data_IF_029684456247
#
_entry.id   IF_029684456247
#
_cell.length_a   1.000
_cell.length_b   1.000
_cell.length_c   1.000
_cell.angle_alpha   90.00
_cell.angle_beta   90.00
_cell.angle_gamma   90.00
#
_symmetry.space_group_name_H-M   'P 1'
#
loop_
_entity.id
_entity.type
_entity.pdbx_description
1 polymer ?
#
# COMPACT_ATOMS: atom_id res chain seq x y z
N UNK A 1 -23.24 20.13 -23.52
CA UNK A 1 -22.66 19.22 -21.55
C UNK A 1 -21.23 19.61 -22.09
N UNK A 2 -20.77 20.32 -20.77
CA UNK A 2 -18.44 21.03 -20.29
C UNK A 2 -18.05 19.38 -20.54
N UNK A 3 -17.15 19.53 -21.08
CA UNK A 3 -15.70 18.23 -21.11
C UNK A 3 -15.75 17.81 -19.64
N UNK A 4 -15.98 18.64 -18.29
CA UNK A 4 -15.85 18.17 -17.35
C UNK A 4 -16.95 17.16 -16.98
N UNK A 5 -18.14 17.69 -17.48
CA UNK A 5 -19.13 16.81 -17.39
C UNK A 5 -19.50 14.82 -18.56
N UNK A 6 -18.63 15.28 -19.39
CA UNK A 6 -18.25 13.78 -20.27
C UNK A 6 -17.43 13.01 -19.64
N UNK A 7 -16.45 13.40 -18.93
CA UNK A 7 -15.31 12.61 -18.50
C UNK A 7 -15.82 11.92 -17.70
N UNK A 8 -16.42 12.64 -16.44
CA UNK A 8 -16.93 12.36 -15.06
C UNK A 8 -18.21 11.60 -15.50
N UNK A 9 -19.33 11.34 -16.68
CA UNK A 9 -20.03 10.29 -16.92
C UNK A 9 -19.04 9.57 -17.47
N UNK A 10 -18.00 9.21 -18.39
CA UNK A 10 -17.73 8.40 -18.69
C UNK A 10 -16.88 7.54 -17.64
N UNK A 11 -16.28 8.11 -16.77
CA UNK A 11 -15.47 7.38 -15.80
C UNK A 11 -16.07 6.78 -14.91
N UNK A 12 -17.75 7.46 -14.56
CA UNK A 12 -18.71 6.88 -13.90
C UNK A 12 -18.84 5.34 -14.72
N UNK A 13 -19.53 5.60 -16.09
CA UNK A 13 -20.18 4.54 -16.66
C UNK A 13 -18.81 2.96 -16.88
N UNK A 14 -18.17 3.33 -17.42
CA UNK A 14 -16.83 2.34 -17.15
C UNK A 14 -16.76 1.78 -15.96
N UNK A 15 -16.77 2.26 -14.80
CA UNK A 15 -16.43 1.53 -13.70
C UNK A 15 -17.69 0.77 -13.73
N UNK A 16 -19.04 1.17 -13.67
CA UNK A 16 -20.60 0.85 -13.57
C UNK A 16 -20.70 -0.60 -14.36
N UNK A 17 -20.39 -0.84 -15.93
CA UNK A 17 -19.77 -1.75 -15.88
C UNK A 17 -19.01 -2.79 -16.27
N UNK A 18 -17.91 -2.41 -15.96
CA UNK A 18 -16.95 -3.12 -15.39
C UNK A 18 -16.83 -4.33 -14.53
N UNK A 19 -17.69 -3.31 -13.35
CA UNK A 19 -18.11 -4.36 -12.26
C UNK A 19 -19.45 -5.32 -12.22
N UNK A 20 -19.56 -5.62 -13.83
CA UNK A 20 -20.79 -6.52 -13.54
C UNK A 20 -20.19 -8.17 -13.19
N UNK A 21 -21.27 -8.24 -12.56
CA UNK A 21 -20.30 -9.34 -11.95
C UNK A 21 -20.81 -10.99 -12.46
N UNK A 22 -20.41 -12.28 -11.52
CA UNK A 22 -20.64 -13.45 -12.16
C UNK A 22 -22.93 -13.53 -12.02
N UNK A 23 -23.07 -12.92 -10.94
CA UNK A 23 -24.47 -12.57 -10.54
C UNK A 23 -25.70 -11.50 -12.35
N UNK A 24 -24.83 -11.03 -12.81
CA UNK A 24 -25.05 -10.18 -14.27
C UNK A 24 -25.40 -11.35 -15.11
N UNK A 25 -24.08 -12.27 -15.22
CA UNK A 25 -24.23 -12.46 -16.22
C UNK A 25 -25.25 -14.32 -16.36
N UNK A 26 -24.74 -15.02 -14.63
CA UNK A 26 -25.53 -16.07 -14.32
C UNK A 26 -27.18 -15.71 -14.19
N UNK A 27 -27.70 -14.59 -14.00
CA UNK A 27 -29.15 -14.15 -13.93
C UNK A 27 -29.51 -13.65 -15.53
N UNK A 28 -28.68 -13.01 -16.17
CA UNK A 28 -29.36 -12.77 -17.55
C UNK A 28 -29.13 -14.47 -18.63
N UNK A 29 -28.25 -15.36 -18.46
CA UNK A 29 -28.46 -16.41 -18.80
C UNK A 29 -29.78 -17.32 -18.31
N UNK A 30 -30.17 -17.35 -17.02
CA UNK A 30 -30.93 -18.31 -16.10
C UNK A 30 -32.24 -17.27 -16.75
N UNK A 31 -32.40 -15.67 -17.08
CA UNK A 31 -33.55 -15.61 -17.52
C UNK A 31 -33.79 -15.30 -19.10
N UNK A 32 -32.86 -15.87 -19.53
CA UNK A 32 -33.07 -15.74 -21.48
C UNK A 32 -33.58 -17.29 -21.14
N UNK A 33 -33.03 -17.72 -20.94
CA UNK A 33 -33.12 -19.78 -20.94
C UNK A 33 -34.22 -20.40 -20.19
N UNK A 34 -34.40 -19.82 -18.77
CA UNK A 34 -35.67 -20.66 -18.64
C UNK A 34 -37.43 -20.24 -19.25
N UNK A 35 -37.09 -21.85 -19.04
CA UNK A 35 -39.02 -21.70 -19.78
C UNK A 35 -40.20 -21.05 -18.70
N UNK A 36 -39.62 -21.82 -17.29
CA UNK A 36 -40.58 -21.66 -16.08
C UNK A 36 -40.35 -19.88 -15.62
N UNK A 37 -41.65 -19.25 -15.71
CA UNK A 37 -41.55 -18.02 -15.01
C UNK A 37 -41.16 -17.59 -13.54
N UNK A 38 -41.05 -18.41 -12.54
CA UNK A 38 -40.77 -18.27 -11.38
C UNK A 38 -38.98 -18.41 -11.71
N UNK A 39 -38.45 -19.20 -12.33
CA UNK A 39 -37.04 -18.80 -12.79
C UNK A 39 -36.64 -18.11 -13.54
N UNK A 40 -37.53 -17.37 -14.48
CA UNK A 40 -37.08 -16.56 -15.01
C UNK A 40 -37.04 -15.03 -14.48
N UNK A 41 -37.89 -14.90 -13.27
CA UNK A 41 -38.15 -13.74 -12.02
C UNK A 41 -36.91 -13.87 -11.74
N UNK A 42 -36.31 -15.23 -11.06
CA UNK A 42 -35.03 -15.58 -10.23
C UNK A 42 -33.79 -14.86 -11.28
N UNK A 43 -33.48 -14.99 -12.38
CA UNK A 43 -32.97 -14.81 -13.50
C UNK A 43 -32.68 -13.05 -13.21
N UNK A 44 -33.60 -12.63 -13.16
CA UNK A 44 -34.20 -10.86 -13.83
C UNK A 44 -33.73 -10.47 -11.87
N UNK A 45 -34.38 -10.65 -11.25
CA UNK A 45 -33.69 -10.29 -9.68
C UNK A 45 -32.41 -10.38 -9.19
N UNK A 46 -31.58 -11.15 -10.21
CA UNK A 46 -30.07 -11.39 -10.01
C UNK A 46 -29.73 -10.34 -10.64
N UNK A 47 -29.93 -10.11 -11.94
CA UNK A 47 -29.39 -8.96 -13.24
C UNK A 47 -29.63 -7.30 -11.93
N UNK A 48 -30.88 -7.24 -11.68
CA UNK A 48 -31.24 -6.07 -10.63
C UNK A 48 -30.62 -6.02 -10.02
N UNK A 49 -30.09 -6.76 -9.06
CA UNK A 49 -29.45 -6.94 -7.81
C UNK A 49 -28.03 -6.62 -8.03
N UNK A 50 -27.55 -6.89 -9.49
CA UNK A 50 -26.15 -6.97 -9.32
C UNK A 50 -26.19 -5.36 -9.79
N UNK A 51 -26.76 -4.88 -10.61
CA UNK A 51 -27.16 -3.36 -11.48
C UNK A 51 -27.30 -2.25 -9.92
N UNK A 52 -27.94 -2.97 -8.98
CA UNK A 52 -28.12 -1.96 -8.03
C UNK A 52 -26.85 -1.91 -7.13
N UNK A 53 -26.23 -3.09 -6.48
CA UNK A 53 -24.52 -3.02 -6.36
C UNK A 53 -23.42 -2.84 -7.08
N UNK A 54 -23.72 -2.62 -7.97
CA UNK A 54 -22.60 -1.86 -8.88
C UNK A 54 -23.06 -0.45 -8.82
N UNK A 55 -24.39 0.12 -8.68
CA UNK A 55 -24.53 1.36 -8.89
C UNK A 55 -24.11 2.26 -7.79
N UNK A 56 -24.59 1.88 -6.57
CA UNK A 56 -24.45 1.62 -5.23
C UNK A 56 -22.63 1.47 -4.96
N UNK A 57 -22.09 0.92 -5.43
CA UNK A 57 -20.45 1.09 -5.20
C UNK A 57 -19.50 1.89 -6.24
N UNK A 58 -20.38 2.30 -7.03
CA UNK A 58 -19.73 3.31 -8.25
C UNK A 58 -20.05 4.83 -7.57
N UNK A 59 -21.33 4.63 -6.95
CA UNK A 59 -21.49 5.74 -6.05
C UNK A 59 -20.87 5.92 -5.21
N UNK A 60 -20.52 5.32 -3.97
CA UNK A 60 -19.66 5.60 -2.86
C UNK A 60 -18.04 5.54 -2.79
N UNK A 61 -17.74 4.73 -4.15
CA UNK A 61 -16.03 5.14 -5.07
C UNK A 61 -16.22 6.71 -5.21
N UNK A 62 -17.64 7.30 -5.91
CA UNK A 62 -17.43 8.65 -6.77
C UNK A 62 -17.24 9.37 -5.46
N UNK A 63 -18.82 9.47 -4.83
CA UNK A 63 -18.43 10.88 -3.41
C UNK A 63 -17.14 10.15 -2.54
N UNK A 64 -16.51 8.91 -2.50
CA UNK A 64 -15.25 8.93 -1.68
C UNK A 64 -14.30 9.91 -2.08
N UNK A 65 -14.30 9.82 -3.84
CA UNK A 65 -13.03 10.28 -4.81
C UNK A 65 -13.51 11.73 -4.58
N UNK A 66 -14.97 12.51 -4.51
CA UNK A 66 -15.17 13.84 -4.35
C UNK A 66 -15.06 14.28 -2.97
N UNK A 67 -14.95 13.41 -1.94
CA UNK A 67 -14.65 13.62 -0.74
C UNK A 67 -13.70 13.75 0.33
N UNK A 68 -12.69 14.47 -0.51
CA UNK A 68 -11.08 14.82 0.74
C UNK A 68 -10.17 13.60 0.38
N UNK A 69 -10.71 12.64 0.76
CA UNK A 69 -9.73 11.59 1.05
C UNK A 69 -8.77 11.28 0.59
N UNK A 70 -7.96 11.06 -0.83
CA UNK A 70 -6.83 10.48 -1.42
C UNK A 70 -6.20 11.85 -1.67
N UNK A 71 -4.93 12.14 -1.82
CA UNK A 71 -3.90 13.13 -3.35
C UNK A 71 -3.94 12.16 -4.34
N UNK A 72 -4.33 10.81 -4.40
CA UNK A 72 -4.30 10.26 -5.93
C UNK A 72 -5.32 10.59 -6.73
N UNK A 73 -6.72 10.49 -6.09
CA UNK A 73 -8.08 11.12 -7.17
C UNK A 73 -8.10 12.49 -6.82
N UNK A 74 -7.83 13.39 -6.15
CA UNK A 74 -7.76 14.60 -6.23
C UNK A 74 -6.26 14.82 -8.03
N UNK A 75 -5.47 14.19 -7.69
CA UNK A 75 -4.54 14.73 -9.09
C UNK A 75 -5.00 13.94 -10.41
N UNK A 76 -5.83 12.79 -10.33
CA UNK A 76 -6.29 12.21 -11.15
C UNK A 76 -7.75 13.35 -11.74
N UNK A 77 -8.09 13.60 -10.83
CA UNK A 77 -9.58 14.45 -11.55
C UNK A 77 -8.81 15.93 -11.62
N UNK A 78 -7.54 16.25 -11.68
CA UNK A 78 -7.14 17.61 -12.28
C UNK A 78 -6.26 16.99 -13.42
N UNK A 79 -6.34 15.92 -13.99
CA UNK A 79 -5.20 15.53 -14.91
C UNK A 79 -6.42 15.81 -15.95
N UNK A 80 -7.92 14.83 -15.47
CA UNK A 80 -8.53 14.87 -16.42
C UNK A 80 -9.39 16.09 -16.79
N UNK A 81 -8.97 17.35 -15.88
CA UNK A 81 -9.41 18.80 -16.42
C UNK A 81 -8.42 19.24 -17.08
N UNK A 82 -6.94 18.76 -17.26
CA UNK A 82 -6.07 19.17 -18.18
C UNK A 82 -6.51 19.16 -19.67
N UNK A 83 -5.50 20.00 -20.35
CA UNK A 83 -5.81 19.92 -22.14
C UNK A 83 -4.59 19.03 -22.45
N UNK A 84 -3.81 18.90 -21.37
CA UNK A 84 -2.11 17.94 -22.00
C UNK A 84 -3.00 16.04 -21.99
N UNK A 85 -2.71 15.53 -22.79
CA UNK A 85 -3.05 14.28 -23.08
C UNK A 85 -1.58 13.08 -22.08
N UNK A 86 -1.27 13.64 -21.72
CA UNK A 86 -0.48 13.08 -21.08
C UNK A 86 -0.80 13.09 -19.73
N UNK A 87 -1.11 13.93 -19.03
CA UNK A 87 -1.51 14.11 -17.53
C UNK A 87 -2.01 13.10 -16.87
N UNK A 88 -3.22 11.98 -17.41
CA UNK A 88 -3.82 11.34 -16.87
C UNK A 88 -2.45 10.30 -16.50
N UNK A 89 -1.58 10.09 -18.20
CA UNK A 89 -0.18 9.00 -17.80
C UNK A 89 0.93 9.11 -16.74
N UNK A 90 0.68 10.82 -16.63
CA UNK A 90 2.06 11.11 -15.94
C UNK A 90 1.19 11.30 -14.25
N UNK A 91 0.01 11.37 -13.75
CA UNK A 91 -0.87 10.83 -12.95
C UNK A 91 -0.34 8.90 -12.33
N UNK A 92 -1.22 8.41 -13.78
CA UNK A 92 -0.78 7.14 -13.60
C UNK A 92 0.54 7.06 -13.22
N UNK A 93 1.64 7.52 -13.67
CA UNK A 93 2.71 6.94 -13.56
C UNK A 93 3.65 7.34 -12.19
N UNK A 94 2.96 8.80 -11.67
CA UNK A 94 2.95 9.26 -10.53
C UNK A 94 2.27 8.33 -8.97
N UNK A 95 1.19 7.40 -9.59
CA UNK A 95 0.78 6.69 -8.51
C UNK A 95 0.59 5.08 -8.84
N UNK A 96 1.43 5.11 -9.74
CA UNK A 96 1.24 3.43 -9.88
C UNK A 96 2.70 2.85 -9.64
N UNK A 97 3.52 4.06 -8.44
CA UNK A 97 4.14 3.21 -7.78
C UNK A 97 3.64 2.86 -6.56
N UNK A 98 3.92 1.67 -6.82
CA UNK A 98 3.08 0.75 -5.18
C UNK A 98 3.79 0.85 -3.80
N UNK A 99 3.16 0.90 -2.70
CA UNK A 99 3.23 0.66 -1.47
C UNK A 99 4.51 -0.65 -1.21
N UNK A 100 5.83 0.00 -2.06
CA UNK A 100 6.85 -1.58 -1.74
C UNK A 100 7.44 -1.08 -3.27
N UNK A 101 7.33 -0.25 -3.88
CA UNK A 101 8.45 0.60 -5.25
C UNK A 101 9.36 1.43 -4.22
N UNK A 102 10.99 0.87 -4.58
CA UNK A 102 11.68 2.40 -4.08
C UNK A 102 11.94 3.61 -5.11
N UNK A 103 10.81 3.70 -5.37
CA UNK A 103 11.09 5.48 -6.25
C UNK A 103 10.59 6.32 -5.58
N UNK A 104 10.44 6.64 -3.75
CA UNK A 104 11.16 7.85 -3.31
C UNK A 104 11.94 8.49 -3.59
N UNK A 105 12.29 9.89 -3.42
CA UNK A 105 13.12 10.56 -3.41
C UNK A 105 14.03 10.12 -2.74
N UNK A 106 15.03 9.83 -2.94
CA UNK A 106 16.05 9.34 -1.91
C UNK A 106 16.50 10.57 -1.05
N UNK A 107 16.72 11.10 0.35
CA UNK A 107 16.78 12.09 0.62
C UNK A 107 18.47 11.81 1.69
N UNK A 108 18.23 10.84 2.05
CA UNK A 108 19.74 10.33 2.24
C UNK A 108 19.49 8.07 2.08
N UNK A 109 20.74 7.96 2.09
CA UNK A 109 20.78 6.28 1.94
C UNK A 109 22.52 6.66 2.58
N UNK A 110 22.60 5.34 3.54
CA UNK A 110 23.92 5.08 4.04
C UNK A 110 24.30 3.50 4.14
N UNK A 111 24.76 2.97 3.72
CA UNK A 111 25.03 1.46 3.88
C UNK A 111 25.87 1.66 4.65
N UNK A 112 25.82 0.40 6.09
CA UNK A 112 26.32 0.22 6.92
C UNK A 112 27.28 -1.22 7.03
N UNK A 113 28.32 -1.01 7.86
CA UNK A 113 29.13 -2.23 7.59
C UNK A 113 28.39 -3.14 8.43
N UNK A 114 28.27 -4.30 7.10
CA UNK A 114 27.71 -5.57 8.01
C UNK A 114 28.45 -6.62 9.01
N UNK A 115 29.49 -6.07 9.48
CA UNK A 115 29.77 -6.62 11.06
C UNK A 115 29.22 -5.39 12.31
N UNK A 116 28.52 -4.15 11.72
CA UNK A 116 28.02 -3.87 12.46
C UNK A 116 26.92 -4.75 13.37
N UNK A 117 26.88 -4.31 14.78
CA UNK A 117 26.12 -5.01 16.13
C UNK A 117 24.65 -4.58 15.74
N UNK A 118 23.47 -5.59 16.05
CA UNK A 118 22.03 -5.13 15.99
C UNK A 118 22.05 -3.96 17.15
N UNK A 119 22.99 -3.46 18.07
CA UNK A 119 22.29 -2.63 18.68
C UNK A 119 22.66 -1.13 18.16
N UNK A 120 24.00 -0.97 17.63
CA UNK A 120 24.38 0.13 16.61
C UNK A 120 23.28 0.56 15.56
N UNK A 121 22.75 -0.39 15.47
CA UNK A 121 21.75 -1.09 14.22
C UNK A 121 20.18 0.02 14.16
N UNK A 122 20.62 -0.11 15.37
CA UNK A 122 18.41 0.20 16.23
C UNK A 122 18.93 1.84 16.27
N UNK A 123 20.60 1.86 17.29
CA UNK A 123 20.94 3.41 17.63
C UNK A 123 20.98 4.29 16.26
N UNK A 124 21.22 3.50 14.78
CA UNK A 124 21.44 4.24 13.85
C UNK A 124 19.88 4.84 13.20
N UNK A 125 19.27 3.96 12.99
CA UNK A 125 17.41 3.82 12.66
C UNK A 125 16.90 4.64 13.57
N UNK A 126 16.76 4.50 14.99
CA UNK A 126 16.37 5.65 15.80
C UNK A 126 17.11 7.43 15.89
N UNK A 127 18.04 7.26 15.73
CA UNK A 127 18.61 8.85 15.10
C UNK A 127 18.48 9.24 14.40
N UNK A 128 18.14 8.20 12.83
CA UNK A 128 17.48 8.86 11.68
C UNK A 128 15.87 9.20 11.67
N UNK A 129 15.55 8.59 13.10
CA UNK A 129 13.83 8.40 13.05
C UNK A 129 14.30 10.10 13.96
N UNK A 130 14.72 10.47 14.73
CA UNK A 130 14.86 11.86 15.25
C UNK A 130 15.21 13.08 14.59
N UNK A 131 16.07 12.91 13.91
CA UNK A 131 16.77 13.70 12.74
C UNK A 131 15.21 14.23 11.98
N UNK A 132 14.63 13.41 11.66
CA UNK A 132 13.39 13.22 10.18
C UNK A 132 12.36 13.43 10.78
N UNK A 133 11.95 13.56 12.25
CA UNK A 133 10.90 13.92 12.61
C UNK A 133 10.81 14.09 14.17
N UNK A 134 11.36 15.07 14.69
CA UNK A 134 11.95 15.18 15.77
C UNK A 134 10.72 15.36 17.03
N UNK A 135 9.13 15.92 16.14
CA UNK A 135 8.00 15.88 16.99
C UNK A 135 7.66 14.12 17.40
N UNK A 136 7.92 13.26 16.65
CA UNK A 136 7.63 11.98 17.29
C UNK A 136 6.04 11.49 16.44
N UNK A 137 5.82 12.57 16.14
CA UNK A 137 4.24 12.18 15.07
C UNK A 137 4.34 10.46 13.69
N UNK A 138 5.31 10.37 13.67
CA UNK A 138 5.34 9.25 12.43
C UNK A 138 4.47 7.76 13.50
N UNK A 139 4.34 6.89 12.30
CA UNK A 139 3.81 5.51 12.78
C UNK A 139 5.21 4.78 12.40
N UNK A 140 5.80 3.80 13.13
CA UNK A 140 6.82 2.68 12.91
C UNK A 140 6.11 1.37 12.90
N UNK A 141 6.74 1.03 11.47
CA UNK A 141 6.44 -0.53 11.42
C UNK A 141 7.64 -1.41 11.44
N UNK A 142 7.46 -2.78 11.96
CA UNK A 142 8.36 -3.90 11.75
C UNK A 142 7.80 -4.59 11.07
N UNK A 143 8.47 -5.18 10.10
CA UNK A 143 8.25 -6.35 8.99
C UNK A 143 9.23 -7.33 9.06
N UNK A 144 9.40 -8.41 9.29
CA UNK A 144 10.48 -9.47 8.84
C UNK A 144 10.15 -10.78 8.69
N UNK A 145 10.88 -11.17 7.63
CA UNK A 145 10.25 -12.58 6.19
C UNK A 145 10.95 -13.00 5.72
N UNK A 146 10.83 -13.60 5.06
CA UNK A 146 11.83 -14.05 3.46
C UNK A 146 11.44 -13.19 2.37
N UNK A 147 12.49 -12.55 1.99
CA UNK A 147 12.71 -11.77 0.88
C UNK A 147 11.93 -11.80 -0.10
N UNK A 148 11.63 -11.18 -0.85
CA UNK A 148 10.75 -11.29 -2.48
C UNK A 148 11.79 -10.84 -3.65
N UNK A 149 12.70 -9.73 -3.02
CA UNK A 149 13.56 -9.32 -3.96
C UNK A 149 14.85 -10.14 -4.09
N UNK A 150 15.47 -11.35 -2.85
CA UNK A 150 16.74 -11.49 -2.95
C UNK A 150 16.31 -13.44 -3.06
N UNK A 151 16.66 -14.15 -3.71
CA UNK A 151 16.65 -15.36 -3.75
C UNK A 151 17.18 -16.56 -2.26
N UNK A 152 16.77 -16.91 -1.86
CA UNK A 152 17.19 -17.49 -0.61
C UNK A 152 17.36 -16.32 0.60
N UNK A 153 17.30 -15.47 0.49
CA UNK A 153 17.82 -13.73 1.97
C UNK A 153 16.25 -14.08 2.57
N UNK A 154 16.44 -13.38 3.93
CA UNK A 154 15.31 -12.96 5.00
C UNK A 154 15.86 -11.99 5.21
N UNK A 155 14.82 -11.15 5.44
CA UNK A 155 15.04 -9.48 5.14
C UNK A 155 14.05 -9.18 6.87
N UNK A 156 14.68 -8.13 7.30
CA UNK A 156 14.53 -7.62 8.52
C UNK A 156 14.15 -5.91 8.47
N UNK A 157 13.02 -5.26 8.50
CA UNK A 157 12.81 -4.07 7.90
C UNK A 157 12.09 -3.52 8.87
N UNK A 158 12.70 -2.01 9.60
CA UNK A 158 12.31 -1.07 10.44
C UNK A 158 11.50 -0.34 9.50
N UNK A 159 10.61 0.52 9.77
CA UNK A 159 10.24 2.13 8.72
C UNK A 159 9.27 2.78 9.78
N UNK A 160 9.65 4.36 9.81
CA UNK A 160 9.16 5.27 10.77
C UNK A 160 8.36 6.18 9.44
N UNK A 161 7.08 6.21 9.32
CA UNK A 161 5.89 6.84 8.26
C UNK A 161 5.37 8.06 8.53
N UNK A 162 5.90 8.99 7.78
CA UNK A 162 5.27 10.52 8.44
C UNK A 162 4.65 11.00 6.63
N UNK A 163 3.54 11.21 6.93
CA UNK A 163 2.83 12.15 6.56
C UNK A 163 2.67 13.36 6.91
N UNK A 164 3.05 14.15 5.98
CA UNK A 164 3.33 16.16 6.09
C UNK A 164 2.25 16.13 5.64
N UNK A 165 2.12 18.10 6.23
CA UNK A 165 0.78 18.68 6.09
C UNK A 165 0.22 18.80 4.37
N UNK A 166 1.50 18.47 3.63
CA UNK A 166 1.66 19.15 2.19
C UNK A 166 0.77 17.40 1.58
N UNK A 167 0.58 16.63 2.40
CA UNK A 167 0.54 15.54 2.06
C UNK A 167 1.52 14.16 1.17
N UNK A 168 2.81 15.25 1.49
CA UNK A 168 3.87 13.84 1.14
C UNK A 168 4.12 13.23 2.30
N UNK A 169 5.07 12.27 1.82
CA UNK A 169 4.73 10.87 3.10
C UNK A 169 6.48 10.61 2.95
N UNK A 170 7.08 10.96 4.40
CA UNK A 170 8.48 11.01 4.27
C UNK A 170 8.37 9.49 5.13
N UNK A 171 9.31 8.28 4.70
CA UNK A 171 9.40 7.31 4.86
C UNK A 171 11.01 7.21 6.03
N UNK A 172 11.28 6.83 6.59
CA UNK A 172 12.88 6.68 7.70
C UNK A 172 12.36 4.82 7.32
N UNK A 173 14.00 4.59 7.59
CA UNK A 173 13.83 3.48 6.61
C UNK A 173 15.19 2.09 7.50
N UNK A 174 14.68 0.98 7.69
CA UNK A 174 16.30 0.36 8.06
C UNK A 174 16.06 -1.08 7.42
N UNK A 175 16.90 -1.57 6.43
CA UNK A 175 16.52 -2.85 5.83
C UNK A 175 17.83 -3.77 6.19
N UNK A 176 17.68 -4.68 6.59
CA UNK A 176 18.90 -5.92 7.00
C UNK A 176 18.65 -7.11 5.89
N UNK A 177 19.86 -7.70 5.67
CA UNK A 177 19.66 -8.38 4.49
C UNK A 177 20.56 -9.38 5.19
N UNK A 178 19.60 -11.03 5.09
CA UNK A 178 20.78 -11.73 5.60
C UNK A 178 20.55 -13.52 5.07
N UNK A 179 21.13 -14.27 4.69
CA UNK A 179 20.94 -15.28 4.09
C UNK A 179 20.02 -16.20 4.80
N UNK A 180 19.30 -16.42 4.25
CA UNK A 180 17.89 -17.64 4.63
C UNK A 180 18.39 -18.38 4.90
N UNK A 181 18.01 -19.22 6.07
CA UNK A 181 18.48 -21.09 6.83
C UNK A 181 16.73 -21.22 7.17
N UNK A 182 17.33 -22.63 7.60
CA UNK A 182 16.01 -23.44 8.31
C UNK A 182 15.42 -23.07 9.04
N UNK A 183 15.76 -21.86 10.39
CA UNK A 183 14.96 -21.16 11.19
C UNK A 183 14.30 -20.04 10.84
N UNK A 184 14.60 -19.09 9.51
CA UNK A 184 14.14 -17.72 9.13
C UNK A 184 12.55 -18.08 9.13
N UNK A 185 12.07 -18.81 8.51
CA UNK A 185 10.45 -18.88 8.20
C UNK A 185 9.74 -19.15 9.72
N UNK A 186 10.37 -19.47 11.15
CA UNK A 186 9.86 -19.50 12.11
C UNK A 186 9.95 -17.79 12.63
N UNK A 187 11.06 -17.08 12.43
CA UNK A 187 10.46 -15.69 12.74
C UNK A 187 10.25 -15.03 11.61
N UNK A 188 8.78 -14.99 11.41
CA UNK A 188 8.16 -13.84 10.92
C UNK A 188 7.12 -13.32 11.18
N UNK A 189 7.32 -11.77 11.23
CA UNK A 189 6.70 -10.81 12.17
C UNK A 189 6.21 -9.62 11.00
N UNK A 190 5.43 -8.98 11.68
CA UNK A 190 4.72 -7.79 10.83
C UNK A 190 3.81 -6.95 11.97
N UNK A 191 4.31 -6.30 12.22
CA UNK A 191 3.77 -5.46 13.72
C UNK A 191 3.87 -3.72 13.53
N UNK A 192 2.67 -2.72 13.56
CA UNK A 192 2.40 -1.33 13.86
C UNK A 192 2.96 -0.94 15.50
N UNK A 193 3.62 0.43 15.16
CA UNK A 193 3.06 1.10 16.94
C UNK A 193 2.40 1.19 17.28
N UNK A 194 1.20 0.83 16.88
CA UNK A 194 -0.56 1.39 17.42
C UNK A 194 -0.64 -0.21 18.11
N UNK A 195 0.31 -1.63 18.06
CA UNK A 195 -0.49 -2.73 18.82
C UNK A 195 0.63 -3.15 19.84
N UNK A 196 1.39 -2.36 19.81
CA UNK A 196 2.41 -2.69 20.96
C UNK A 196 1.72 -1.35 22.03
N UNK A 197 1.79 -2.31 23.50
CA UNK A 197 1.70 -1.51 24.71
C UNK A 197 2.75 -0.64 24.99
N UNK A 198 4.11 -0.98 24.38
CA UNK A 198 5.43 -0.45 25.07
C UNK A 198 5.75 0.73 24.24
N UNK A 199 6.64 1.46 24.52
CA UNK A 199 7.63 1.87 23.26
C UNK A 199 8.05 1.32 22.26
N UNK A 200 8.01 1.44 20.66
CA UNK A 200 7.99 0.76 20.12
C UNK A 200 9.80 0.62 19.67
N UNK A 201 10.58 1.14 20.09
CA UNK A 201 12.25 1.37 19.90
C UNK A 201 12.50 0.16 20.97
N UNK A 202 11.78 0.24 22.12
CA UNK A 202 12.02 -0.71 23.45
C UNK A 202 11.46 -1.85 22.53
N UNK A 203 10.21 -2.36 22.31
CA UNK A 203 9.65 -3.67 21.48
C UNK A 203 10.78 -4.36 20.51
N UNK A 204 11.59 -3.58 19.65
CA UNK A 204 12.16 -4.21 18.69
C UNK A 204 13.36 -4.14 19.39
N UNK A 205 13.93 -4.21 20.65
CA UNK A 205 15.18 -4.72 21.21
C UNK A 205 14.97 -5.66 21.61
N UNK A 206 13.94 -6.26 22.36
CA UNK A 206 13.35 -7.49 23.01
C UNK A 206 12.51 -8.08 22.12
N UNK A 207 12.01 -8.00 20.84
CA UNK A 207 11.41 -9.26 19.68
C UNK A 207 12.32 -10.10 19.42
N UNK A 208 11.51 -11.44 19.10
CA UNK A 208 12.51 -12.81 19.25
C UNK A 208 12.79 -12.34 17.63
N UNK A 209 12.39 -12.01 16.67
CA UNK A 209 12.72 -11.89 15.67
C UNK A 209 14.04 -10.97 15.36
N UNK A 210 14.31 -9.93 16.20
CA UNK A 210 15.77 -8.99 16.91
C UNK A 210 16.54 -9.96 17.10
N UNK A 211 16.29 -10.69 18.18
CA UNK A 211 17.52 -11.87 18.94
C UNK A 211 18.21 -12.80 17.27
N UNK A 212 16.66 -13.23 17.04
CA UNK A 212 16.99 -14.10 15.68
C UNK A 212 18.60 -13.65 14.84
N UNK A 213 18.26 -12.35 14.64
CA UNK A 213 19.20 -11.24 13.21
C UNK A 213 20.20 -10.96 14.34
N UNK A 214 20.37 -11.18 15.35
CA UNK A 214 21.46 -10.22 15.91
C UNK A 214 22.82 -11.51 16.09
N UNK A 215 22.54 -12.60 16.00
CA UNK A 215 23.71 -13.87 15.91
C UNK A 215 24.00 -14.20 14.03
N UNK A 216 23.39 -13.39 13.29
CA UNK A 216 23.81 -13.29 11.54
C UNK A 216 24.71 -12.69 11.22
N UNK A 217 25.03 -13.21 10.25
CA UNK A 217 26.16 -12.56 9.33
C UNK A 217 25.41 -11.74 8.71
N UNK A 218 25.47 -10.49 8.45
CA UNK A 218 24.54 -9.35 7.65
C UNK A 218 25.32 -9.86 5.99
N UNK A 219 24.15 -9.94 5.00
CA UNK A 219 24.29 -9.53 3.20
C UNK A 219 24.65 -8.00 3.39
N UNK A 220 23.56 -7.50 3.30
CA UNK A 220 23.34 -6.14 3.68
C UNK A 220 22.87 -5.19 4.13
N UNK A 221 22.76 -4.19 4.51
CA UNK A 221 22.41 -3.06 5.46
C UNK A 221 22.35 -1.64 4.89
N UNK A 222 20.99 -1.59 5.32
CA UNK A 222 20.55 0.12 5.00
C UNK A 222 19.96 1.17 6.24
N UNK A 223 20.40 1.89 5.94
CA UNK A 223 19.31 2.91 6.80
C UNK A 223 19.46 4.10 5.46
N UNK A 224 18.25 5.21 5.77
CA UNK A 224 17.64 5.84 5.11
C UNK A 224 16.60 6.96 5.04
N UNK A 225 16.11 7.53 4.26
CA UNK A 225 14.68 8.00 4.16
C UNK A 225 14.48 8.53 2.70
N UNK A 226 13.29 8.28 2.43
CA UNK A 226 12.76 8.26 0.97
C UNK A 226 11.56 9.29 1.67
N UNK A 227 10.93 10.58 0.42
CA UNK A 227 10.26 11.07 0.16
C UNK A 227 9.17 10.55 -0.98
N UNK A 228 7.71 10.53 -0.76
CA UNK A 228 6.93 10.43 -1.85
C UNK A 228 5.80 11.39 -1.73
#
# INVERSE_FOLDING_TARGET
>A
MKQKTRIMLFSFLSNFFIRFGILFWLGGATAAIAKHPTVKAIGIALVLLDLAVSFYDSVIIFFIAKKDGSPIMRDFFQAMESDDPDAINDVARKWAVRPGDDNGILVDEQDLDPDTTFEDIAEAFEASCHEHDPDGNGLMYLDAGMSDDFENAYEYKLRKRLTREDGRITDIYLKVVLDADEDSMKYTESIGSNEVETDFFTYIRNADVSRYITDKKYRALKVGARIY
#
